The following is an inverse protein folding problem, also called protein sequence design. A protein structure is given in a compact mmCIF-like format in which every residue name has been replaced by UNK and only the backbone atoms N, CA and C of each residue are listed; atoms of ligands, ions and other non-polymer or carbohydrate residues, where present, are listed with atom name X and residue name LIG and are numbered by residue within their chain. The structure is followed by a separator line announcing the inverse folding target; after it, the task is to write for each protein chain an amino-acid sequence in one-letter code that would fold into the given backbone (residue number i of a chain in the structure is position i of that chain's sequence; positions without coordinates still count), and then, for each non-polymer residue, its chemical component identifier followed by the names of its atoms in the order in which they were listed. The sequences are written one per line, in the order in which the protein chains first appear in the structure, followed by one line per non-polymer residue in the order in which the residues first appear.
data_IF_140349088397
#
_entry.id   IF_140349088397
#
_cell.length_a   1.000
_cell.length_b   1.000
_cell.length_c   1.000
_cell.angle_alpha   90.00
_cell.angle_beta   90.00
_cell.angle_gamma   90.00
#
_symmetry.space_group_name_H-M   'P 1'
#
loop_
_entity.id
_entity.type
_entity.pdbx_description
1 polymer ?
#
# COMPACT_ATOMS: atom_id res chain seq x y z
N UNK A 1 48.85 56.41 -26.31
CA UNK A 1 48.45 56.15 -25.34
C UNK A 1 47.13 55.07 -25.59
N UNK A 2 47.19 54.11 -25.06
CA UNK A 2 46.62 52.39 -25.29
C UNK A 2 45.37 52.64 -24.10
N UNK A 3 44.02 52.40 -25.23
CA UNK A 3 43.08 52.52 -23.78
C UNK A 3 43.03 51.20 -24.16
N UNK A 4 42.56 50.61 -22.27
CA UNK A 4 42.71 49.41 -21.79
C UNK A 4 41.14 49.41 -21.61
N UNK A 5 40.15 48.82 -22.16
CA UNK A 5 39.11 48.30 -22.04
C UNK A 5 38.91 46.67 -21.26
N UNK A 6 37.82 47.62 -19.80
CA UNK A 6 38.12 46.37 -18.96
C UNK A 6 36.85 45.80 -19.30
N UNK A 7 36.28 44.19 -19.24
CA UNK A 7 35.12 43.86 -19.63
C UNK A 7 34.86 43.10 -17.98
N UNK A 8 33.48 43.80 -17.53
CA UNK A 8 33.08 42.81 -16.58
C UNK A 8 32.44 41.83 -16.57
N UNK A 9 32.40 40.66 -16.68
CA UNK A 9 31.97 39.08 -16.63
C UNK A 9 30.91 39.04 -15.40
N UNK A 10 29.80 38.95 -16.10
CA UNK A 10 28.77 38.80 -14.76
C UNK A 10 28.52 37.16 -15.24
N UNK A 11 28.94 36.54 -14.11
CA UNK A 11 28.71 35.18 -13.55
C UNK A 11 27.06 34.89 -13.06
N UNK A 12 26.28 34.72 -13.93
CA UNK A 12 25.09 34.32 -13.60
C UNK A 12 24.87 32.81 -12.86
N UNK A 13 25.09 33.07 -11.47
CA UNK A 13 25.22 31.59 -11.21
C UNK A 13 23.84 31.07 -11.11
N UNK A 14 23.26 30.17 -11.90
CA UNK A 14 22.05 29.53 -11.87
C UNK A 14 22.01 28.86 -11.13
N UNK A 15 21.62 29.12 -9.50
CA UNK A 15 20.88 28.31 -8.99
C UNK A 15 20.09 27.42 -9.34
N UNK A 16 20.59 26.07 -10.16
CA UNK A 16 19.32 25.12 -10.40
C UNK A 16 18.95 24.59 -8.95
N UNK A 17 17.71 25.13 -8.43
CA UNK A 17 17.00 24.03 -7.74
C UNK A 17 16.90 23.23 -8.32
N UNK A 18 17.79 21.99 -7.54
CA UNK A 18 17.40 20.59 -7.83
C UNK A 18 15.94 20.31 -7.54
N UNK A 19 14.83 20.60 -8.22
CA UNK A 19 13.62 19.91 -7.75
C UNK A 19 14.09 18.25 -7.31
N UNK A 20 13.88 17.94 -6.05
CA UNK A 20 14.22 16.26 -6.09
C UNK A 20 12.91 15.86 -6.95
N UNK A 21 13.83 15.16 -7.99
CA UNK A 21 12.88 14.15 -8.96
C UNK A 21 11.78 13.61 -7.81
N UNK A 22 10.54 13.78 -7.40
CA UNK A 22 9.51 13.07 -6.46
C UNK A 22 9.08 12.31 -7.40
N UNK A 23 9.40 10.89 -6.99
CA UNK A 23 8.81 9.96 -7.66
C UNK A 23 7.30 9.75 -7.32
N UNK A 24 6.43 9.87 -7.70
CA UNK A 24 5.19 9.36 -6.93
C UNK A 24 4.36 9.35 -8.19
N UNK A 25 3.02 7.96 -8.19
CA UNK A 25 1.70 7.97 -8.99
C UNK A 25 0.84 9.15 -8.50
N UNK A 26 0.01 9.75 -9.76
CA UNK A 26 -1.22 10.42 -8.95
C UNK A 26 -2.63 9.52 -9.97
N UNK A 27 -3.16 9.17 -9.33
CA UNK A 27 -4.51 8.64 -9.97
C UNK A 27 -5.13 9.36 -10.90
N UNK A 28 -5.61 8.86 -11.91
CA UNK A 28 -6.50 9.42 -12.71
C UNK A 28 -7.82 8.41 -13.11
N UNK A 29 -9.06 9.28 -13.71
CA UNK A 29 -10.11 8.13 -13.96
C UNK A 29 -11.04 8.69 -14.96
N UNK A 30 -11.51 7.59 -15.72
CA UNK A 30 -12.72 8.11 -16.38
C UNK A 30 -14.09 8.69 -15.59
N UNK A 31 -14.78 9.08 -15.15
CA UNK A 31 -16.11 9.20 -14.65
C UNK A 31 -16.01 11.07 -14.00
N UNK A 32 -17.72 10.82 -13.95
CA UNK A 32 -17.66 12.42 -12.75
C UNK A 32 -17.25 12.58 -11.37
N UNK A 33 -17.54 10.91 -11.00
CA UNK A 33 -17.10 10.70 -9.36
C UNK A 33 -16.27 9.92 -9.30
N UNK A 34 -15.34 9.90 -8.23
CA UNK A 34 -14.42 8.47 -7.99
C UNK A 34 -14.59 7.60 -7.39
N UNK A 35 -15.29 6.70 -7.89
CA UNK A 35 -15.75 5.99 -7.59
C UNK A 35 -15.68 4.11 -7.80
N UNK A 36 -15.78 3.22 -6.46
CA UNK A 36 -15.61 1.80 -6.96
C UNK A 36 -16.24 1.07 -8.26
N UNK A 37 -15.42 0.73 -9.44
CA UNK A 37 -16.10 0.22 -10.23
C UNK A 37 -15.81 1.63 -11.25
N UNK A 38 -15.39 2.82 -11.53
CA UNK A 38 -15.12 3.69 -11.93
C UNK A 38 -13.74 3.08 -12.69
N UNK A 39 -13.68 3.12 -14.03
CA UNK A 39 -12.28 2.77 -14.63
C UNK A 39 -10.90 4.13 -14.52
N UNK A 40 -9.95 3.54 -13.49
CA UNK A 40 -8.85 4.82 -13.21
C UNK A 40 -7.64 4.14 -13.60
N UNK A 41 -6.66 4.57 -13.17
CA UNK A 41 -5.36 4.23 -13.47
C UNK A 41 -4.69 5.34 -12.69
N UNK A 42 -2.40 5.05 -13.01
CA UNK A 42 -2.31 5.86 -12.64
C UNK A 42 -1.65 6.47 -13.40
N UNK A 43 -0.60 8.11 -13.49
CA UNK A 43 0.38 8.79 -14.10
C UNK A 43 1.77 9.10 -13.32
N UNK A 44 3.02 9.01 -13.69
CA UNK A 44 3.83 9.34 -13.03
C UNK A 44 3.64 10.38 -12.88
N UNK A 45 4.56 11.50 -12.03
CA UNK A 45 5.00 12.72 -11.58
C UNK A 45 5.16 13.70 -13.03
N UNK A 46 5.40 13.25 -13.76
CA UNK A 46 5.55 14.20 -15.10
C UNK A 46 4.71 13.91 -16.65
N UNK A 47 3.44 13.15 -15.84
CA UNK A 47 2.14 12.53 -16.59
C UNK A 47 2.39 11.37 -17.62
N UNK A 48 3.29 10.85 -17.40
CA UNK A 48 3.26 9.65 -18.16
C UNK A 48 2.74 8.44 -17.61
N UNK A 49 1.77 7.44 -18.39
CA UNK A 49 1.03 6.22 -18.12
C UNK A 49 1.67 5.26 -17.41
N UNK A 50 1.46 5.14 -16.11
CA UNK A 50 2.37 3.75 -15.45
C UNK A 50 1.63 2.74 -15.34
N UNK A 51 0.12 2.70 -14.77
CA UNK A 51 -0.96 1.93 -14.65
C UNK A 51 -1.95 2.72 -15.58
N UNK A 52 -1.84 1.63 -17.04
CA UNK A 52 -2.69 2.14 -18.12
C UNK A 52 -4.76 1.85 -17.17
N UNK A 53 -5.67 2.55 -17.57
CA UNK A 53 -7.24 2.34 -17.47
C UNK A 53 -7.67 0.84 -17.82
N UNK A 54 -7.99 0.22 -17.07
CA UNK A 54 -8.85 -0.88 -17.54
C UNK A 54 -7.05 -2.47 -16.87
N UNK A 55 -6.43 -1.72 -16.18
CA UNK A 55 -5.16 -3.14 -15.78
C UNK A 55 -5.82 -3.84 -14.02
N UNK A 56 -6.29 -2.37 -13.60
CA UNK A 56 -7.12 -3.38 -11.88
C UNK A 56 -8.48 -2.59 -12.69
N UNK A 57 -9.46 -3.28 -11.56
CA UNK A 57 -10.49 -3.26 -11.70
C UNK A 57 -10.88 -1.51 -10.71
N UNK A 58 -10.37 -0.91 -9.53
CA UNK A 58 -10.16 0.58 -9.23
C UNK A 58 -8.87 0.32 -8.36
N UNK A 59 -8.56 1.93 -8.51
CA UNK A 59 -7.91 2.31 -7.31
C UNK A 59 -7.91 3.22 -6.71
N UNK A 60 -7.69 2.75 -5.29
CA UNK A 60 -7.65 3.25 -4.32
C UNK A 60 -7.37 4.93 -3.43
N UNK A 61 -5.53 4.66 -4.31
CA UNK A 61 -4.56 5.59 -3.67
C UNK A 61 -4.62 6.89 -4.62
N UNK A 62 -5.01 8.25 -4.13
CA UNK A 62 -4.68 8.94 -4.83
C UNK A 62 -3.20 9.29 -5.34
N UNK A 63 -2.68 9.36 -4.63
CA UNK A 63 -0.84 9.61 -4.73
C UNK A 63 -0.64 8.37 -4.15
N UNK A 64 0.33 7.54 -4.69
CA UNK A 64 2.14 6.49 -4.51
C UNK A 64 2.69 6.64 -4.42
N UNK A 65 3.00 7.60 -2.85
CA UNK A 65 4.68 7.76 -2.92
C UNK A 65 5.50 6.75 -2.78
N UNK A 66 4.96 5.70 -1.93
CA UNK A 66 5.85 4.22 -1.57
C UNK A 66 4.31 3.11 -1.85
N UNK A 67 3.78 2.98 -1.15
CA UNK A 67 2.78 2.03 -1.26
C UNK A 67 1.15 3.14 -2.08
N UNK A 68 0.13 2.17 -2.67
CA UNK A 68 -1.03 2.01 -3.47
C UNK A 68 -1.68 0.92 -3.35
N UNK A 69 -3.01 0.89 -3.30
CA UNK A 69 -3.83 -0.12 -3.02
C UNK A 69 -4.80 -0.16 -4.61
N UNK A 70 -5.62 -1.26 -4.91
CA UNK A 70 -5.54 -1.30 -6.59
C UNK A 70 -6.63 -2.98 -5.86
N UNK A 71 -7.44 -2.72 -6.84
CA UNK A 71 -8.66 -4.38 -6.74
C UNK A 71 -7.90 -4.97 -8.06
N UNK A 72 -7.64 -5.92 -7.82
CA UNK A 72 -7.54 -6.77 -9.69
C UNK A 72 -8.66 -7.43 -9.99
N UNK A 73 -8.72 -7.32 -11.26
CA UNK A 73 -9.69 -7.53 -12.31
C UNK A 73 -10.07 -9.22 -11.98
N UNK A 74 -11.12 -9.65 -12.08
CA UNK A 74 -11.94 -10.86 -12.35
C UNK A 74 -11.99 -11.44 -10.49
N UNK A 75 -10.76 -11.52 -9.98
CA UNK A 75 -10.97 -11.85 -7.94
C UNK A 75 -11.38 -10.81 -7.47
N UNK A 76 -11.32 -9.44 -7.48
CA UNK A 76 -11.41 -8.90 -6.97
C UNK A 76 -10.75 -8.66 -5.18
N UNK A 77 -9.59 -9.42 -5.47
CA UNK A 77 -8.01 -9.19 -4.55
C UNK A 77 -7.93 -8.04 -4.03
N UNK A 78 -7.51 -7.27 -3.27
CA UNK A 78 -7.25 -6.34 -3.37
C UNK A 78 -5.43 -6.26 -2.74
N UNK A 79 -4.81 -6.04 -3.96
CA UNK A 79 -3.44 -5.76 -3.91
C UNK A 79 -2.52 -4.68 -3.51
N UNK A 80 -1.49 -4.49 -3.07
CA UNK A 80 -0.66 -3.43 -2.71
C UNK A 80 0.17 -3.47 -3.79
N UNK A 81 0.26 -2.26 -4.03
CA UNK A 81 1.63 -1.59 -4.94
C UNK A 81 2.32 -0.70 -4.96
N UNK A 82 3.63 -0.67 -5.15
CA UNK A 82 5.01 0.78 -4.99
C UNK A 82 4.46 1.50 -6.22
N UNK A 83 5.33 2.84 -6.44
CA UNK A 83 5.28 3.35 -7.22
C UNK A 83 5.72 3.55 -8.42
N UNK A 84 6.07 1.76 -8.91
CA UNK A 84 6.54 1.48 -10.20
C UNK A 84 5.30 0.71 -10.53
N UNK A 85 4.08 0.78 -9.86
CA UNK A 85 2.86 -0.41 -10.53
C UNK A 85 3.38 -1.89 -10.21
N UNK A 86 4.69 -2.26 -9.19
CA UNK A 86 4.59 -3.57 -9.14
C UNK A 86 4.30 -3.59 -7.77
N UNK A 87 3.53 -5.17 -8.10
CA UNK A 87 2.31 -5.67 -7.16
C UNK A 87 3.02 -6.42 -5.81
N UNK A 88 2.95 -5.90 -5.06
CA UNK A 88 3.65 -6.12 -3.89
C UNK A 88 3.11 -7.90 -3.03
N UNK A 89 2.37 -7.44 -2.68
CA UNK A 89 0.92 -8.52 -1.90
C UNK A 89 -0.06 -8.40 -2.18
N UNK A 90 -1.13 -9.26 -1.47
CA UNK A 90 -2.31 -8.88 -1.26
C UNK A 90 -2.89 -8.24 0.31
N UNK A 91 -3.54 -7.29 0.21
CA UNK A 91 -4.19 -6.33 1.57
C UNK A 91 -5.45 -7.43 1.87
N UNK A 92 -5.62 -7.52 3.34
CA UNK A 92 -6.56 -8.62 3.63
C UNK A 92 -8.31 -7.81 3.63
N UNK A 93 -8.79 -8.18 3.02
CA UNK A 93 -10.61 -8.04 2.48
C UNK A 93 -11.04 -7.69 4.12
N UNK A 94 -11.78 -6.69 3.97
CA UNK A 94 -12.28 -6.13 5.81
C UNK A 94 -13.52 -5.59 5.30
N UNK A 95 -15.32 -6.80 5.47
CA UNK A 95 -16.06 -5.52 5.03
C UNK A 95 -15.83 -5.76 3.30
N UNK A 96 -16.23 -4.69 3.28
CA UNK A 96 -16.10 -4.05 1.54
C UNK A 96 -14.90 -3.72 0.87
N UNK A 97 -13.84 -3.22 1.45
CA UNK A 97 -12.68 -2.76 1.14
C UNK A 97 -11.17 -3.42 1.87
N UNK A 98 -10.28 -2.64 1.95
CA UNK A 98 -9.24 -3.04 2.30
C UNK A 98 -9.37 -3.13 3.89
N UNK A 99 -8.53 -3.53 4.48
CA UNK A 99 -8.02 -3.84 6.18
C UNK A 99 -7.89 -2.30 7.03
N UNK A 100 -8.67 -2.32 7.82
CA UNK A 100 -8.48 -0.61 8.51
C UNK A 100 -6.95 -0.68 9.45
N UNK A 101 -6.57 0.32 9.38
CA UNK A 101 -5.16 0.27 9.98
C UNK A 101 -4.90 0.53 11.58
N UNK A 102 -4.72 -0.40 12.61
CA UNK A 102 -5.17 -0.70 14.04
C UNK A 102 -3.58 -1.01 14.11
N UNK A 103 -3.59 0.31 15.43
CA UNK A 103 -1.83 0.44 16.28
C UNK A 103 -0.46 0.31 15.18
N UNK A 104 -1.41 1.32 13.70
CA UNK A 104 0.27 1.58 12.93
C UNK A 104 0.14 0.24 12.03
N UNK A 105 -0.50 -0.91 12.18
CA UNK A 105 -0.53 -1.94 11.06
C UNK A 105 -1.77 -2.27 10.53
N UNK A 106 -2.05 -3.07 9.24
CA UNK A 106 -2.83 -3.86 8.57
C UNK A 106 -2.53 -5.36 7.93
N UNK A 107 -3.41 -6.09 8.20
CA UNK A 107 -2.75 -7.51 7.34
C UNK A 107 -2.71 -7.55 5.96
N UNK A 108 -1.87 -8.54 5.80
CA UNK A 108 -1.21 -8.84 4.44
C UNK A 108 -1.55 -9.98 4.13
N UNK A 109 -1.84 -10.98 3.00
CA UNK A 109 -1.39 -11.82 2.30
C UNK A 109 -0.98 -12.61 1.71
N UNK A 110 -0.01 -13.62 1.71
CA UNK A 110 1.12 -13.75 0.93
C UNK A 110 1.44 -15.32 0.81
N UNK A 111 1.36 -15.79 -0.51
CA UNK A 111 1.30 -17.35 -0.15
C UNK A 111 0.35 -17.80 0.68
N UNK A 112 -0.57 -17.54 0.56
CA UNK A 112 -1.92 -18.11 1.78
C UNK A 112 -2.01 -17.66 3.02
N UNK A 113 -0.41 -16.91 3.39
CA UNK A 113 -0.15 -16.87 5.03
C UNK A 113 -0.46 -15.54 5.31
N UNK A 114 -1.35 -15.30 6.39
CA UNK A 114 -1.52 -13.50 7.22
C UNK A 114 -0.02 -12.86 8.01
N UNK A 115 0.25 -11.92 7.43
CA UNK A 115 1.64 -11.21 8.10
C UNK A 115 0.92 -9.54 7.82
N UNK A 116 1.49 -8.77 8.67
CA UNK A 116 1.41 -7.42 9.13
C UNK A 116 2.05 -6.36 8.71
N UNK A 117 1.76 -5.39 7.25
CA UNK A 117 2.29 -4.17 6.86
C UNK A 117 2.14 -2.77 7.51
N UNK A 118 2.67 -1.80 7.81
CA UNK A 118 2.94 -0.58 8.32
C UNK A 118 2.07 0.40 7.27
N UNK A 119 1.74 1.91 7.51
CA UNK A 119 0.93 2.09 6.49
C UNK A 119 1.47 2.75 5.08
N UNK A 120 3.44 2.59 5.41
CA UNK A 120 3.81 3.23 4.17
C UNK A 120 4.65 1.33 2.84
N UNK A 121 3.31 0.48 3.10
CA UNK A 121 3.75 -1.08 2.78
C UNK A 121 4.79 -1.54 3.26
N UNK A 122 5.03 -1.52 4.66
CA UNK A 122 6.83 -1.91 4.89
C UNK A 122 6.03 -3.14 5.55
N UNK A 123 6.30 -4.44 5.37
CA UNK A 123 6.04 -5.50 5.83
C UNK A 123 6.98 -5.35 7.14
N UNK A 124 6.13 -5.51 8.28
CA UNK A 124 6.31 -5.51 9.53
C UNK A 124 6.72 -6.90 10.44
N UNK A 125 5.83 -7.94 10.09
CA UNK A 125 5.57 -9.15 10.36
C UNK A 125 5.49 -10.22 8.89
N UNK A 126 6.35 -10.93 9.01
CA UNK A 126 6.33 -11.73 7.86
C UNK A 126 4.95 -12.53 7.64
N UNK A 127 4.74 -12.96 6.36
CA UNK A 127 3.27 -13.40 6.69
C UNK A 127 3.74 -14.77 7.13
N UNK A 128 2.99 -15.40 8.17
CA UNK A 128 3.36 -16.37 8.45
C UNK A 128 1.97 -17.06 9.27
N UNK A 129 1.16 -16.89 9.53
CA UNK A 129 0.05 -17.03 10.13
C UNK A 129 -1.36 -17.29 9.27
N UNK A 130 -1.87 -18.54 9.98
CA UNK A 130 -2.73 -19.12 8.88
C UNK A 130 -4.23 -17.83 9.81
N UNK A 131 -4.54 -17.73 10.54
CA UNK A 131 -5.06 -16.42 10.55
C UNK A 131 -5.01 -15.59 11.59
N UNK A 132 -5.26 -14.62 11.66
CA UNK A 132 -4.83 -13.56 12.23
C UNK A 132 -5.70 -12.25 12.57
N UNK A 133 -6.32 -11.65 13.87
CA UNK A 133 -7.10 -10.78 14.09
C UNK A 133 -6.30 -9.32 13.71
N UNK A 134 -7.05 -8.20 13.60
CA UNK A 134 -6.17 -6.65 13.64
C UNK A 134 -6.03 -6.30 14.86
N UNK A 135 -4.86 -5.96 15.27
CA UNK A 135 -4.21 -4.69 16.36
C UNK A 135 -5.13 -4.70 17.41
N UNK A 136 -5.52 -4.86 18.52
CA UNK A 136 -5.87 -4.48 19.44
C UNK A 136 -5.31 -3.85 20.76
N UNK A 137 -5.32 -2.87 21.41
CA UNK A 137 -4.34 -2.57 22.45
C UNK A 137 -3.00 -3.20 21.94
N UNK A 138 -2.17 -2.64 21.78
CA UNK A 138 -0.79 -3.00 20.90
C UNK A 138 -0.38 -4.54 20.71
N UNK A 139 -1.71 -5.40 20.80
CA UNK A 139 -1.21 -7.00 20.65
C UNK A 139 -2.59 -7.73 19.33
N UNK A 140 -2.25 -8.49 18.71
CA UNK A 140 -2.89 -9.42 17.65
C UNK A 140 -3.05 -10.91 18.46
N UNK A 141 -4.37 -11.53 18.13
CA UNK A 141 -4.08 -12.41 18.27
C UNK A 141 -4.24 -13.38 16.98
N UNK A 142 -3.10 -14.41 17.06
CA UNK A 142 -2.96 -15.08 15.47
C UNK A 142 -2.75 -16.37 16.05
N UNK A 143 -3.29 -17.29 15.03
CA UNK A 143 -2.70 -18.70 15.07
C UNK A 143 -2.14 -19.48 13.62
N UNK A 144 -1.29 -20.27 13.37
CA UNK A 144 -0.76 -21.02 12.86
C UNK A 144 -1.42 -22.31 12.43
N UNK A 145 -2.60 -22.32 13.16
CA UNK A 145 -3.50 -23.55 12.31
C UNK A 145 -4.96 -22.99 12.87
N UNK A 146 -6.29 -22.84 12.06
CA UNK A 146 -7.09 -22.83 11.85
C UNK A 146 -8.07 -23.11 10.93
N UNK A 147 -9.64 -23.31 11.44
CA UNK A 147 -10.31 -23.44 10.35
C UNK A 147 -11.42 -22.00 10.24
N UNK A 148 -12.13 -21.80 8.99
CA UNK A 148 -12.58 -20.94 8.43
C UNK A 148 -14.06 -21.57 8.69
N UNK A 149 -15.18 -21.24 9.63
CA UNK A 149 -16.33 -21.93 10.01
C UNK A 149 -17.57 -20.88 9.19
N UNK A 150 -17.98 -21.15 8.31
CA UNK A 150 -19.24 -20.21 7.95
C UNK A 150 -20.59 -20.33 8.93
N UNK A 151 -20.64 -18.56 9.31
CA UNK A 151 -21.73 -18.52 10.53
C UNK A 151 -22.35 -17.69 9.61
N UNK A 152 -23.99 -18.07 8.98
CA UNK A 152 -24.76 -17.88 8.12
C UNK A 152 -24.01 -16.99 7.13
N UNK A 153 -24.10 -15.35 6.92
CA UNK A 153 -23.44 -14.64 6.11
C UNK A 153 -21.90 -14.24 6.39
N UNK A 154 -21.72 -14.66 7.37
CA UNK A 154 -20.29 -14.47 7.95
C UNK A 154 -19.15 -15.58 8.41
N UNK A 155 -18.43 -15.18 8.23
CA UNK A 155 -17.55 -16.37 8.45
C UNK A 155 -16.34 -16.04 9.73
N UNK A 156 -16.27 -16.81 10.81
CA UNK A 156 -15.34 -17.25 11.59
C UNK A 156 -13.82 -17.89 11.69
N UNK A 157 -12.90 -17.49 12.06
CA UNK A 157 -11.96 -18.58 12.40
C UNK A 157 -11.88 -18.95 13.70
N UNK A 158 -12.19 -20.43 13.60
CA UNK A 158 -11.66 -21.44 15.14
C UNK A 158 -10.35 -21.81 15.18
N UNK A 159 -10.01 -21.93 15.99
CA UNK A 159 -8.29 -22.46 16.49
C UNK A 159 -8.31 -22.76 17.90
N UNK A 160 -7.82 -23.85 18.35
CA UNK A 160 -7.69 -24.59 19.76
C UNK A 160 -5.95 -23.63 20.28
N UNK A 161 -5.30 -23.19 19.33
CA UNK A 161 -4.02 -22.87 19.16
C UNK A 161 -3.63 -21.12 19.12
N UNK A 162 -4.90 -20.53 20.02
CA UNK A 162 -4.57 -18.60 20.19
C UNK A 162 -3.66 -18.33 21.00
N UNK A 163 -3.08 -17.87 20.22
CA UNK A 163 -1.74 -16.49 20.58
C UNK A 163 -1.73 -15.40 21.19
N UNK A 164 -1.37 -14.57 21.60
CA UNK A 164 -1.07 -12.94 21.25
C UNK A 164 0.52 -12.98 20.45
N UNK A 165 0.90 -11.76 19.95
CA UNK A 165 1.62 -10.98 19.31
C UNK A 165 2.01 -9.72 19.88
N UNK A 166 3.19 -9.20 19.84
CA UNK A 166 3.40 -7.38 19.75
C UNK A 166 2.97 -7.23 18.41
N UNK A 167 3.45 -6.17 18.26
CA UNK A 167 3.66 -5.57 17.20
C UNK A 167 4.88 -5.81 15.87
N UNK A 168 5.93 -6.39 16.56
CA UNK A 168 7.28 -6.77 16.19
C UNK A 168 7.42 -8.24 16.11
N UNK A 169 6.04 -8.88 16.37
CA UNK A 169 5.62 -10.23 15.99
C UNK A 169 6.18 -11.08 16.98
N UNK A 170 6.15 -10.45 18.22
CA UNK A 170 7.14 -11.39 19.43
C UNK A 170 5.74 -12.12 20.58
N UNK A 171 5.85 -13.71 19.98
CA UNK A 171 4.58 -13.93 20.96
C UNK A 171 4.50 -13.46 22.55
N UNK A 172 3.08 -13.44 23.38
CA UNK A 172 3.17 -13.21 24.28
C UNK A 172 2.56 -14.25 25.24
N UNK A 173 2.84 -15.19 26.17
CA UNK A 173 1.73 -15.94 26.66
C UNK A 173 1.06 -15.37 27.85
N UNK A 174 0.09 -14.85 27.73
CA UNK A 174 -0.90 -14.76 29.23
C UNK A 174 -0.75 -15.90 30.21
#
# INVERSE_FOLDING_TARGET
MKKLSFGIIIIFLISACSSKNENYLIKFYEGEFDEIGVPSGYLSSKGDTIIPIGKYFYCYTDTIRNFGMVIEQGTGKILGIDQNGTELYQVFNYDNGPDYVKSGLFRIIKQGKIGYADSNGKIVIQPRFNCAHPFKEDLAKVSDNCETIQDGEHSIWKSDNWYHITKNGIRVDK
#
